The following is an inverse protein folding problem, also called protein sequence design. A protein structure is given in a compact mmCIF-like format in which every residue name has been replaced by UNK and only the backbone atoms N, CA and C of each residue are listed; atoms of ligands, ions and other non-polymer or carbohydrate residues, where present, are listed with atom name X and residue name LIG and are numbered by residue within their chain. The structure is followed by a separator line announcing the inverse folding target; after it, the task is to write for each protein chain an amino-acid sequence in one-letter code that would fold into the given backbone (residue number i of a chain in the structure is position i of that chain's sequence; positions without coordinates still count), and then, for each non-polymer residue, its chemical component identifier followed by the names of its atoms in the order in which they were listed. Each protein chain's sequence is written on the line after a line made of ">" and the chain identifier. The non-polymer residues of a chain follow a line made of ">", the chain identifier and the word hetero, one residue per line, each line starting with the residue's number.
data_IF_314399934279
#
_entry.id   IF_314399934279
#
_cell.length_a   1.000
_cell.length_b   1.000
_cell.length_c   1.000
_cell.angle_alpha   90.00
_cell.angle_beta   90.00
_cell.angle_gamma   90.00
#
_symmetry.space_group_name_H-M   'P 1'
#
loop_
_entity.id
_entity.type
_entity.pdbx_description
1 polymer ?
#
# COMPACT_ATOMS: atom_id res chain seq x y z
N UNK A 1 7.37 0.98 -20.41
CA UNK A 1 7.52 0.56 -19.28
C UNK A 1 7.60 0.83 -18.08
N UNK A 2 6.04 1.38 -17.58
CA UNK A 2 6.17 1.55 -16.60
C UNK A 2 6.43 0.37 -15.43
N UNK A 3 6.90 -0.62 -15.70
CA UNK A 3 6.93 -1.43 -14.66
C UNK A 3 8.16 -1.31 -13.50
N UNK A 4 9.10 -0.53 -14.02
CA UNK A 4 10.08 -0.03 -12.89
C UNK A 4 9.59 1.26 -11.92
N UNK A 5 9.04 1.28 -10.74
CA UNK A 5 8.39 2.50 -10.06
C UNK A 5 9.88 3.36 -9.45
N UNK A 6 10.75 2.98 -9.91
CA UNK A 6 12.13 3.16 -8.96
C UNK A 6 12.29 4.38 -9.84
N UNK A 7 12.30 4.17 -11.26
CA UNK A 7 12.97 5.03 -12.06
C UNK A 7 12.30 6.16 -12.51
N UNK A 8 11.14 6.19 -11.47
CA UNK A 8 10.12 7.43 -12.08
C UNK A 8 9.53 8.22 -10.65
N UNK A 9 10.05 7.88 -9.22
CA UNK A 9 9.84 8.16 -8.40
C UNK A 9 10.15 9.40 -8.16
N UNK A 10 11.78 10.09 -8.53
CA UNK A 10 11.93 11.32 -8.70
C UNK A 10 12.12 12.43 -9.79
N UNK A 11 11.14 11.54 -11.01
CA UNK A 11 10.84 12.08 -12.41
C UNK A 11 10.31 13.62 -12.01
N UNK A 12 9.93 14.13 -12.99
CA UNK A 12 9.02 15.89 -12.88
C UNK A 12 8.08 15.11 -13.70
N UNK A 13 6.83 15.20 -13.37
CA UNK A 13 5.56 14.86 -13.84
C UNK A 13 5.36 14.90 -15.01
N UNK A 14 5.66 15.58 -16.24
CA UNK A 14 5.90 15.39 -17.29
C UNK A 14 6.22 14.64 -18.12
N UNK A 15 7.62 14.48 -17.01
CA UNK A 15 8.11 13.22 -17.74
C UNK A 15 7.48 11.59 -17.98
N UNK A 16 6.47 11.89 -16.66
CA UNK A 16 5.94 10.74 -16.29
C UNK A 16 4.90 10.62 -17.11
N UNK A 17 4.50 11.77 -17.51
CA UNK A 17 3.24 12.17 -18.48
C UNK A 17 3.69 11.59 -19.75
N UNK A 18 4.75 11.59 -20.62
CA UNK A 18 4.83 11.37 -21.41
C UNK A 18 5.46 9.82 -21.95
N UNK A 19 5.82 9.21 -20.79
CA UNK A 19 5.79 7.48 -20.39
C UNK A 19 5.09 6.89 -20.49
N UNK A 20 3.93 7.56 -19.89
CA UNK A 20 2.22 7.28 -20.21
C UNK A 20 1.50 7.49 -21.04
N UNK A 21 1.70 8.27 -22.11
CA UNK A 21 1.60 8.80 -23.30
C UNK A 21 2.14 7.85 -24.07
N UNK A 22 2.94 7.54 -24.52
CA UNK A 22 3.97 6.59 -25.17
C UNK A 22 3.19 4.85 -24.95
N UNK A 23 3.27 4.58 -23.65
CA UNK A 23 2.63 3.24 -23.24
C UNK A 23 1.08 3.12 -23.47
N UNK A 24 0.38 4.14 -23.68
CA UNK A 24 -0.79 4.19 -24.28
C UNK A 24 -1.03 4.03 -25.49
N UNK A 25 0.06 4.96 -26.36
CA UNK A 25 -0.08 4.94 -27.77
C UNK A 25 0.67 2.95 -28.41
N UNK A 26 1.42 2.72 -27.47
CA UNK A 26 1.28 1.46 -27.58
C UNK A 26 0.21 0.43 -27.32
N UNK A 27 -0.57 1.03 -27.08
CA UNK A 27 -1.20 -0.21 -26.87
C UNK A 27 -3.13 0.60 -27.80
N UNK A 28 -2.83 0.82 -28.50
CA UNK A 28 -3.60 1.71 -29.55
C UNK A 28 -4.47 2.79 -28.90
N UNK A 29 -4.34 3.51 -28.08
CA UNK A 29 -5.24 4.71 -27.38
C UNK A 29 -4.58 5.73 -27.76
N UNK A 30 -4.60 6.69 -28.84
CA UNK A 30 -4.42 7.94 -28.99
C UNK A 30 -5.58 8.53 -28.36
N UNK A 31 -4.08 9.45 -27.53
CA UNK A 31 -5.10 10.12 -26.24
C UNK A 31 -4.24 11.36 -26.06
N UNK A 32 -3.10 11.62 -26.87
CA UNK A 32 -2.62 12.37 -26.41
C UNK A 32 -2.67 13.99 -26.18
N UNK A 33 -3.58 14.33 -27.27
CA UNK A 33 -4.69 15.70 -28.12
C UNK A 33 -5.59 15.78 -26.79
N UNK A 34 -6.00 14.77 -26.38
CA UNK A 34 -7.62 14.65 -25.53
C UNK A 34 -7.26 14.80 -24.14
N UNK A 35 -6.10 14.54 -23.33
CA UNK A 35 -5.70 15.24 -21.83
C UNK A 35 -5.58 16.87 -21.85
N UNK A 36 -6.59 16.74 -21.04
CA UNK A 36 -6.67 18.68 -20.85
C UNK A 36 -6.41 18.53 -19.17
N UNK A 37 -6.52 17.90 -18.55
CA UNK A 37 -5.59 18.08 -17.25
C UNK A 37 -4.98 16.70 -16.48
N UNK A 38 -4.04 16.39 -15.81
CA UNK A 38 -3.48 15.47 -15.29
C UNK A 38 -3.13 15.79 -13.91
N UNK A 39 -2.82 14.80 -13.26
CA UNK A 39 -2.24 15.05 -11.86
C UNK A 39 -1.29 13.62 -11.46
N UNK A 40 0.13 13.47 -11.20
CA UNK A 40 0.91 12.58 -10.19
C UNK A 40 0.87 12.78 -9.58
N UNK A 41 0.49 11.51 -8.42
CA UNK A 41 0.69 10.94 -6.96
C UNK A 41 1.52 10.29 -7.20
N UNK A 42 2.72 10.84 -5.96
CA UNK A 42 3.59 9.51 -5.55
C UNK A 42 3.84 9.43 -4.57
N UNK A 43 3.90 8.49 -3.64
CA UNK A 43 4.14 7.41 -2.32
C UNK A 43 5.10 6.40 -2.25
N UNK A 44 6.22 7.14 -2.41
CA UNK A 44 7.67 6.29 -2.15
C UNK A 44 7.29 4.86 -0.98
N UNK A 45 6.48 4.81 -0.09
CA UNK A 45 6.45 3.95 1.07
C UNK A 45 5.25 3.92 1.59
N UNK A 46 4.16 3.43 0.32
CA UNK A 46 2.50 3.24 0.39
C UNK A 46 2.40 1.84 1.29
N UNK A 47 3.41 0.88 0.66
CA UNK A 47 3.30 -0.83 1.42
C UNK A 47 4.58 -1.00 1.93
N UNK A 48 4.69 -2.14 2.84
CA UNK A 48 5.17 -2.91 3.56
C UNK A 48 5.72 -4.23 2.17
N UNK A 49 7.63 -4.13 2.47
CA UNK A 49 7.76 -4.74 1.42
C UNK A 49 7.56 -6.37 0.94
N UNK A 50 6.64 -7.29 0.24
CA UNK A 50 6.87 -8.29 -0.25
C UNK A 50 7.84 -8.81 -0.84
N UNK A 51 8.86 -9.11 0.24
CA UNK A 51 10.05 -10.12 0.19
C UNK A 51 9.83 -11.00 0.36
N UNK A 52 10.81 -12.44 -0.29
CA UNK A 52 10.68 -13.69 0.64
C UNK A 52 11.08 -13.33 2.42
N UNK A 53 10.43 -14.07 2.98
CA UNK A 53 10.86 -13.82 4.52
C UNK A 53 10.28 -12.35 5.46
N UNK A 54 9.58 -11.48 4.66
CA UNK A 54 9.06 -10.00 4.94
C UNK A 54 7.35 -10.72 6.17
N UNK A 55 7.01 -11.67 5.72
CA UNK A 55 5.77 -12.23 6.35
C UNK A 55 6.35 -12.54 7.96
N UNK A 56 7.39 -13.32 8.02
CA UNK A 56 7.94 -13.14 9.54
C UNK A 56 8.00 -12.09 10.44
N UNK A 57 8.06 -10.74 9.90
CA UNK A 57 8.06 -9.56 10.56
C UNK A 57 6.77 -8.45 10.72
N UNK A 58 5.87 -9.28 10.19
CA UNK A 58 4.86 -8.71 10.12
C UNK A 58 4.01 -9.14 11.95
N UNK A 59 3.92 -8.11 12.67
CA UNK A 59 3.75 -7.89 14.18
C UNK A 59 2.06 -8.44 14.23
N UNK A 60 1.43 -9.41 15.62
CA UNK A 60 -0.07 -9.53 15.93
C UNK A 60 -0.23 -8.29 16.00
N UNK A 61 -1.58 -8.34 16.39
CA UNK A 61 -2.40 -7.39 16.51
C UNK A 61 -2.47 -7.06 18.22
N UNK A 62 -2.37 -8.27 18.91
CA UNK A 62 -2.19 -8.13 19.97
C UNK A 62 -0.11 -7.66 20.07
N UNK A 63 -0.02 -7.14 21.08
CA UNK A 63 1.26 -6.80 21.39
C UNK A 63 1.76 -7.25 22.77
N UNK A 64 3.00 -7.24 23.29
CA UNK A 64 3.41 -7.71 24.55
C UNK A 64 3.33 -6.63 25.56
N UNK A 65 3.10 -5.65 25.17
CA UNK A 65 3.05 -4.13 26.10
C UNK A 65 1.78 -3.99 26.59
N UNK A 66 1.39 -3.73 27.67
CA UNK A 66 0.19 -3.72 27.89
C UNK A 66 -0.71 -2.69 27.63
N UNK A 67 -1.48 -2.73 27.20
CA UNK A 67 -2.78 -1.51 26.63
C UNK A 67 -1.89 -1.04 25.28
N UNK A 68 -1.41 -1.91 25.07
CA UNK A 68 -0.77 -1.33 23.19
C UNK A 68 -1.11 -2.56 22.17
N UNK A 69 -2.06 -2.22 20.93
CA UNK A 69 -2.57 -2.59 20.05
C UNK A 69 -2.23 -2.09 19.06
N UNK A 70 -2.09 -3.05 18.16
CA UNK A 70 -1.82 -2.68 16.07
C UNK A 70 -2.97 -2.99 15.14
N UNK A 71 -2.92 -2.00 14.48
CA UNK A 71 -3.86 -2.50 13.19
C UNK A 71 -3.08 -1.62 12.20
N UNK A 72 -3.94 -2.05 11.07
CA UNK A 72 -3.06 -1.92 9.69
C UNK A 72 -2.78 -3.04 8.66
N UNK A 73 -2.81 -3.14 7.70
CA UNK A 73 -2.56 -4.23 6.92
C UNK A 73 -1.10 -4.66 6.76
N UNK A 74 -0.17 -4.01 7.05
CA UNK A 74 1.20 -4.43 7.35
C UNK A 74 1.06 -5.24 8.65
N UNK A 75 0.06 -5.44 9.72
CA UNK A 75 0.10 -6.54 11.16
C UNK A 75 -0.12 -7.81 10.33
N UNK A 76 -0.53 -8.63 11.30
CA UNK A 76 -0.23 -10.08 10.88
C UNK A 76 -1.93 -10.86 10.51
N UNK A 77 -2.04 -11.16 9.23
CA UNK A 77 -3.40 -11.47 8.66
C UNK A 77 -3.17 -12.07 7.42
N UNK A 78 -4.14 -12.59 6.40
CA UNK A 78 -3.68 -13.91 5.76
C UNK A 78 -3.97 -13.18 4.50
N UNK A 79 -4.48 -12.03 4.33
CA UNK A 79 -4.38 -11.01 3.37
C UNK A 79 -3.04 -10.08 2.95
N UNK A 80 -2.83 -9.53 1.78
CA UNK A 80 -1.34 -9.11 2.47
C UNK A 80 -1.56 -7.62 2.66
N UNK A 81 -1.02 -6.81 1.89
CA UNK A 81 -1.30 -5.27 2.23
C UNK A 81 -1.89 -4.95 1.02
N UNK A 82 -3.37 -5.24 1.73
CA UNK A 82 -4.73 -4.88 0.55
C UNK A 82 -5.33 -4.15 1.39
N UNK A 83 -6.88 -3.79 1.09
CA UNK A 83 -7.90 -2.65 1.88
C UNK A 83 -8.65 -3.49 3.06
N UNK A 84 -9.04 -5.12 2.55
CA UNK A 84 -9.71 -5.68 3.25
C UNK A 84 -8.88 -6.50 4.25
N UNK A 85 -7.16 -6.74 4.01
CA UNK A 85 -6.26 -6.52 5.13
C UNK A 85 -6.26 -5.79 6.56
N UNK A 86 -6.30 -4.21 5.61
CA UNK A 86 -6.73 -3.45 7.02
C UNK A 86 -7.94 -3.67 7.76
N UNK A 87 -9.00 -3.65 7.39
CA UNK A 87 -9.99 -4.06 7.69
C UNK A 87 -9.97 -5.16 8.67
N UNK A 88 -9.84 -6.30 8.06
CA UNK A 88 -9.86 -7.32 9.25
C UNK A 88 -8.49 -7.20 10.47
N UNK A 89 -7.95 -6.52 9.97
CA UNK A 89 -6.57 -6.16 10.89
C UNK A 89 -7.52 -5.02 12.29
N UNK A 90 -7.98 -4.26 11.47
CA UNK A 90 -8.42 -3.66 12.63
C UNK A 90 -9.84 -4.61 13.62
N UNK A 91 -10.34 -5.41 12.77
CA UNK A 91 -11.55 -6.09 13.42
C UNK A 91 -10.59 -7.12 14.37
N UNK A 92 -9.88 -7.46 14.04
CA UNK A 92 -8.69 -8.13 15.06
C UNK A 92 -7.78 -7.82 16.26
N UNK A 93 -7.66 -6.25 15.80
CA UNK A 93 -6.93 -5.65 16.87
C UNK A 93 -8.43 -5.33 17.92
N UNK A 94 -9.82 -4.69 17.49
CA UNK A 94 -10.65 -4.49 18.27
C UNK A 94 -11.15 -5.83 19.43
N UNK A 95 -10.97 -6.89 18.81
CA UNK A 95 -10.82 -8.56 19.65
C UNK A 95 -10.11 -8.12 20.62
N UNK A 96 -8.65 -7.38 19.93
CA UNK A 96 -7.75 -8.08 21.00
C UNK A 96 -8.27 -7.03 22.63
N UNK A 97 -8.68 -5.71 22.09
CA UNK A 97 -8.41 -4.84 23.11
C UNK A 97 -10.00 -5.07 23.94
N UNK A 98 -10.57 -5.55 23.55
CA UNK A 98 -11.87 -6.22 24.09
C UNK A 98 -11.67 -7.36 25.55
N UNK A 99 -10.50 -8.18 24.50
CA UNK A 99 -10.35 -9.51 25.27
C UNK A 99 -9.46 -9.10 26.36
N UNK A 100 -8.46 -7.89 26.45
CA UNK A 100 -7.15 -7.80 27.35
C UNK A 100 -7.75 -6.40 27.96
N UNK A 101 -9.26 -5.95 27.54
CA UNK A 101 -9.91 -4.87 28.77
C UNK A 101 -10.73 -6.17 29.99
N UNK A 102 -10.95 -7.47 29.59
CA UNK A 102 -11.59 -8.23 30.81
C UNK A 102 -10.74 -8.67 31.82
N UNK A 103 -9.58 -8.14 31.77
CA UNK A 103 -7.80 -8.47 32.70
C UNK A 103 -7.52 -7.44 33.05
N UNK A 104 -8.64 -6.33 33.51
CA UNK A 104 -8.44 -5.17 34.99
C UNK A 104 -8.97 -5.34 36.22
#
# INVERSE_FOLDING_TARGET
>A
DLGRPETFINQPPEAILAAVLADAKRLDLDIADKVRRYRVVSHPEDFYLLAPGAEKLRPSQATPIPGLTLAGDYTKQPLFCTMEGAVMSGERAAKAVIKGSGKQ
#
